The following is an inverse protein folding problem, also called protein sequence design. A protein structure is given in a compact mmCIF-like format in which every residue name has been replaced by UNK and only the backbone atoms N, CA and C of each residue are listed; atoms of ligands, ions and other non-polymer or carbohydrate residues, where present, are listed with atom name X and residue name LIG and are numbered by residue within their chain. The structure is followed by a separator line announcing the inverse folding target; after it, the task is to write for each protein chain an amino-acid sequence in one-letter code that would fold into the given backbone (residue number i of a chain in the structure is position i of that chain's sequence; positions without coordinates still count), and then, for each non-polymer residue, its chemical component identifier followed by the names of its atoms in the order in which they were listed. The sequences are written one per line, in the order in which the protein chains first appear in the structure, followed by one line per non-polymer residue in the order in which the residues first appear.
data_IF_012017595204
#
_entry.id   IF_012017595204
#
_cell.length_a   1.000
_cell.length_b   1.000
_cell.length_c   1.000
_cell.angle_alpha   90.00
_cell.angle_beta   90.00
_cell.angle_gamma   90.00
#
_symmetry.space_group_name_H-M   'P 1'
#
loop_
_entity.id
_entity.type
_entity.pdbx_description
1 polymer ?
#
# COMPACT_ATOMS: atom_id res chain seq x y z
N UNK A 1 -25.10 7.21 -6.27
CA UNK A 1 -24.16 8.30 -5.39
C UNK A 1 -23.51 7.26 -4.16
N UNK A 2 -22.48 7.67 -4.86
CA UNK A 2 -21.27 7.41 -3.52
C UNK A 2 -20.85 8.48 -2.48
N UNK A 3 -21.99 8.49 -1.40
CA UNK A 3 -21.39 9.01 -0.05
C UNK A 3 -20.09 8.43 0.56
N UNK A 4 -19.30 9.44 -0.24
CA UNK A 4 -17.73 9.42 0.45
C UNK A 4 -18.08 9.95 1.79
N UNK A 5 -18.23 8.74 2.69
CA UNK A 5 -18.52 9.12 4.04
C UNK A 5 -16.57 9.54 4.49
N UNK A 6 -17.55 11.07 5.21
CA UNK A 6 -16.41 11.94 5.29
C UNK A 6 -15.39 11.44 6.47
N UNK A 7 -14.21 10.95 6.25
CA UNK A 7 -13.50 10.00 7.05
C UNK A 7 -13.38 11.04 8.35
N UNK A 8 -13.00 10.75 9.53
CA UNK A 8 -13.53 11.77 10.84
C UNK A 8 -11.82 12.36 10.84
N UNK A 9 -11.16 13.33 12.03
CA UNK A 9 -10.13 14.01 11.88
C UNK A 9 -9.46 12.56 12.72
N UNK A 10 -7.86 12.91 12.10
CA UNK A 10 -7.34 11.60 13.50
C UNK A 10 -6.60 12.12 14.59
N UNK A 11 -6.51 11.69 15.57
CA UNK A 11 -6.25 11.90 17.13
C UNK A 11 -4.76 11.47 17.27
N UNK A 12 -4.09 11.52 18.37
CA UNK A 12 -3.14 11.01 18.82
C UNK A 12 -2.92 9.13 19.11
N UNK A 13 -4.04 8.63 19.61
CA UNK A 13 -4.18 7.44 19.39
C UNK A 13 -4.29 6.55 18.44
N UNK A 14 -4.55 7.37 17.08
CA UNK A 14 -4.42 6.77 15.83
C UNK A 14 -3.15 6.72 15.32
N UNK A 15 -2.38 7.75 15.86
CA UNK A 15 -1.06 7.77 15.58
C UNK A 15 -0.19 6.48 15.88
N UNK A 16 -0.40 6.92 17.18
CA UNK A 16 0.33 5.74 18.50
C UNK A 16 -0.55 3.83 17.77
N UNK A 17 -1.70 3.97 16.96
CA UNK A 17 -1.86 2.53 16.53
C UNK A 17 -1.27 2.68 15.41
N UNK A 18 -1.10 3.42 14.77
CA UNK A 18 -0.23 3.41 13.09
C UNK A 18 1.11 2.85 13.34
N UNK A 19 1.70 3.58 14.28
CA UNK A 19 2.96 3.29 14.57
C UNK A 19 3.39 2.02 14.93
N UNK A 20 2.76 1.48 16.14
CA UNK A 20 2.80 -0.34 16.44
C UNK A 20 2.77 -1.11 15.50
N UNK A 21 1.27 -0.48 14.42
CA UNK A 21 1.19 -1.72 13.73
C UNK A 21 1.50 -1.38 12.16
N UNK A 22 2.20 -0.75 11.79
CA UNK A 22 2.45 -0.52 10.37
C UNK A 22 3.50 -1.61 10.31
N UNK A 23 4.16 -2.18 10.70
CA UNK A 23 5.03 -3.15 10.10
C UNK A 23 4.81 -4.19 10.05
N UNK A 24 3.61 -4.41 10.38
CA UNK A 24 2.41 -5.95 10.52
C UNK A 24 1.15 -5.89 9.62
N UNK A 25 0.66 -4.85 9.93
CA UNK A 25 -0.91 -4.68 8.74
C UNK A 25 -0.62 -3.74 7.77
N UNK A 26 -1.49 -3.88 6.77
CA UNK A 26 -1.68 -3.53 5.58
C UNK A 26 -2.58 -2.04 5.52
N UNK A 27 -2.08 -0.32 5.22
CA UNK A 27 -2.45 0.99 5.23
C UNK A 27 -4.14 0.85 4.88
N UNK A 28 -4.25 -0.54 4.71
CA UNK A 28 -6.09 -0.53 4.50
C UNK A 28 -6.85 -1.19 5.71
N UNK A 29 -6.33 -2.41 6.24
CA UNK A 29 -6.26 -3.02 7.47
C UNK A 29 -6.68 -1.74 9.02
N UNK A 30 -5.48 -1.12 8.42
CA UNK A 30 -5.35 -0.26 10.02
C UNK A 30 -5.87 1.02 9.75
N UNK A 31 -6.87 1.16 8.45
CA UNK A 31 -7.68 2.08 7.82
C UNK A 31 -8.90 1.58 8.67
N UNK A 32 -9.29 0.39 8.39
CA UNK A 32 -10.82 -0.14 8.56
C UNK A 32 -10.74 0.11 10.26
N UNK A 33 -9.89 -0.18 11.29
CA UNK A 33 -9.94 -0.51 12.09
C UNK A 33 -9.87 0.78 12.92
N UNK A 34 -9.26 1.87 12.12
CA UNK A 34 -9.62 3.18 13.31
C UNK A 34 -10.74 3.75 12.26
N UNK A 35 -11.47 3.01 11.42
CA UNK A 35 -12.53 4.12 10.68
C UNK A 35 -12.15 5.37 9.85
N UNK A 36 -10.84 5.43 9.71
CA UNK A 36 -10.34 6.81 9.28
C UNK A 36 -10.30 6.48 7.46
N UNK A 37 -9.54 7.45 6.57
CA UNK A 37 -9.37 7.07 5.45
C UNK A 37 -7.59 6.63 5.36
N UNK A 38 -7.49 5.84 4.51
CA UNK A 38 -6.30 4.86 3.99
C UNK A 38 -5.04 6.13 3.76
N UNK A 39 -6.08 7.33 2.98
CA UNK A 39 -5.19 8.65 2.79
C UNK A 39 -4.59 9.30 3.77
N UNK A 40 -5.35 9.32 5.09
CA UNK A 40 -5.03 9.83 6.44
C UNK A 40 -4.22 8.87 6.85
N UNK A 41 -3.95 7.38 6.96
CA UNK A 41 -2.97 6.73 7.54
C UNK A 41 -1.51 6.94 6.54
N UNK A 42 -1.56 6.87 5.18
CA UNK A 42 -0.79 7.47 4.74
C UNK A 42 0.08 8.93 5.30
N UNK A 43 -0.64 9.92 5.30
CA UNK A 43 -0.59 11.14 5.87
C UNK A 43 0.76 10.55 7.19
N UNK A 44 -0.35 10.11 7.81
CA UNK A 44 0.24 9.92 9.28
C UNK A 44 1.59 9.13 9.16
N UNK A 45 1.85 8.06 8.35
CA UNK A 45 2.97 7.76 7.85
C UNK A 45 4.54 8.64 7.64
N UNK A 46 3.63 9.52 6.61
CA UNK A 46 4.60 10.01 6.50
C UNK A 46 5.06 11.25 7.09
N UNK A 47 4.12 11.75 8.11
CA UNK A 47 4.50 13.04 9.26
C UNK A 47 5.62 11.92 10.10
N UNK A 48 4.94 10.90 10.30
CA UNK A 48 5.97 9.94 11.55
C UNK A 48 7.08 9.92 11.38
N UNK A 49 7.48 9.42 9.40
CA UNK A 49 9.20 9.05 9.04
C UNK A 49 10.20 10.70 8.93
N UNK A 50 9.28 11.91 9.15
CA UNK A 50 10.21 12.88 9.49
C UNK A 50 10.61 13.08 10.87
N UNK A 51 9.92 12.43 12.14
CA UNK A 51 10.75 12.58 13.35
C UNK A 51 11.15 11.14 13.92
N UNK A 52 10.85 10.13 13.19
CA UNK A 52 11.65 8.86 13.41
C UNK A 52 11.68 7.67 11.93
N UNK A 53 12.36 6.97 12.17
CA UNK A 53 13.08 5.83 11.23
C UNK A 53 11.95 4.54 10.84
N UNK A 54 10.91 4.85 10.24
CA UNK A 54 10.26 4.27 9.93
C UNK A 54 10.60 2.92 8.64
N UNK A 55 10.20 1.78 8.97
CA UNK A 55 10.65 0.89 7.23
C UNK A 55 10.10 1.22 6.48
N UNK A 56 10.33 1.30 5.23
CA UNK A 56 9.91 1.66 3.64
C UNK A 56 9.35 -0.24 3.43
N UNK A 57 7.83 -0.24 3.83
CA UNK A 57 7.19 -0.50 3.07
C UNK A 57 7.34 -0.94 1.69
N UNK A 58 8.77 -1.20 0.97
CA UNK A 58 9.48 -1.63 0.22
C UNK A 58 9.18 -2.99 -0.39
N UNK A 59 9.17 -4.09 0.53
CA UNK A 59 8.89 -5.18 0.74
C UNK A 59 7.51 -5.37 -0.46
N UNK A 60 7.72 -5.59 -1.85
CA UNK A 60 6.75 -6.17 -2.82
C UNK A 60 6.41 -7.17 -2.06
N UNK A 61 5.03 -7.69 -1.40
CA UNK A 61 4.72 -8.58 -1.15
C UNK A 61 5.16 -9.78 -2.27
N UNK A 62 5.45 -10.89 -2.24
CA UNK A 62 5.53 -11.78 -3.32
C UNK A 62 4.00 -12.19 -3.44
N UNK A 63 4.03 -11.88 -5.09
CA UNK A 63 3.13 -12.29 -5.62
C UNK A 63 2.14 -13.67 -5.24
N UNK A 64 0.92 -13.62 -4.74
CA UNK A 64 0.91 -14.94 -3.91
C UNK A 64 -0.21 -15.44 -5.03
N UNK A 65 0.12 -15.13 -6.19
CA UNK A 65 -0.27 -16.38 -7.19
C UNK A 65 1.24 -16.90 -7.65
N UNK A 66 2.70 -15.99 -7.36
CA UNK A 66 3.64 -16.84 -7.61
C UNK A 66 3.82 -17.68 -6.34
N UNK A 67 3.70 -17.31 -4.95
CA UNK A 67 4.37 -18.22 -3.94
C UNK A 67 3.04 -19.33 -4.09
N UNK A 68 1.77 -19.25 -3.98
CA UNK A 68 0.82 -20.41 -4.85
C UNK A 68 1.47 -21.45 -5.94
N UNK A 69 1.99 -20.86 -7.04
CA UNK A 69 2.32 -21.72 -8.35
C UNK A 69 3.80 -22.91 -7.99
N UNK A 70 4.48 -21.46 -6.90
CA UNK A 70 5.58 -22.22 -6.22
C UNK A 70 6.00 -23.62 -5.56
N UNK A 71 4.24 -23.30 -4.80
CA UNK A 71 4.18 -24.31 -3.57
C UNK A 71 3.41 -25.53 -3.89
N UNK A 72 2.53 -25.19 -5.24
CA UNK A 72 1.64 -26.26 -5.86
C UNK A 72 2.80 -26.88 -7.14
N UNK A 73 3.81 -26.22 -7.06
CA UNK A 73 4.56 -27.10 -8.23
C UNK A 73 3.99 -26.08 -9.61
N UNK A 74 3.22 -25.63 -10.32
CA UNK A 74 2.53 -25.80 -11.13
C UNK A 74 3.23 -24.66 -11.99
N UNK A 75 4.37 -25.31 -13.23
CA UNK A 75 4.66 -24.48 -14.62
C UNK A 75 3.95 -23.51 -15.18
N UNK A 76 3.87 -22.06 -15.06
CA UNK A 76 2.99 -20.79 -15.36
C UNK A 76 3.33 -20.94 -16.92
N UNK A 77 1.69 -21.21 -17.87
CA UNK A 77 1.20 -21.46 -19.09
C UNK A 77 2.09 -20.09 -19.50
N UNK A 78 3.61 -20.13 -20.54
CA UNK A 78 4.52 -19.14 -21.12
C UNK A 78 3.43 -17.96 -21.59
N UNK A 79 4.22 -17.17 -20.18
CA UNK A 79 3.52 -15.49 -20.54
C UNK A 79 3.24 -15.26 -21.94
N UNK A 80 1.77 -14.83 -21.83
CA UNK A 80 1.61 -13.73 -23.30
C UNK A 80 2.54 -12.16 -23.11
N UNK A 81 3.68 -11.81 -23.71
CA UNK A 81 3.95 -10.91 -23.51
C UNK A 81 3.11 -9.55 -23.44
N UNK A 82 2.30 -8.89 -22.56
CA UNK A 82 1.49 -7.94 -22.74
C UNK A 82 2.98 -6.71 -22.53
N UNK A 83 2.55 -6.32 -24.18
CA UNK A 83 3.41 -5.17 -24.47
C UNK A 83 2.79 -3.99 -23.55
N UNK A 84 2.99 -3.54 -22.68
CA UNK A 84 2.67 -2.22 -21.61
C UNK A 84 3.54 -1.28 -22.45
N UNK A 85 3.47 -0.23 -23.32
CA UNK A 85 4.04 0.82 -23.60
C UNK A 85 4.29 1.87 -22.76
N UNK A 86 5.52 2.33 -22.12
CA UNK A 86 5.74 3.55 -21.97
C UNK A 86 6.92 4.30 -22.36
N UNK A 87 6.94 4.51 -23.66
CA UNK A 87 7.60 5.33 -23.92
C UNK A 87 7.29 7.00 -24.16
N UNK A 88 7.65 7.99 -23.16
CA UNK A 88 7.49 9.34 -22.80
C UNK A 88 8.60 9.57 -23.41
N UNK A 89 8.47 10.01 -25.11
CA UNK A 89 9.15 10.93 -25.55
C UNK A 89 8.26 12.57 -25.70
N UNK A 90 8.41 13.20 -24.41
CA UNK A 90 8.45 14.77 -25.21
C UNK A 90 9.42 15.61 -25.99
N UNK A 91 9.30 15.61 -27.07
CA UNK A 91 9.97 17.14 -28.04
C UNK A 91 8.67 17.61 -28.15
N UNK A 92 8.90 19.09 -28.29
CA UNK A 92 8.21 20.36 -28.95
C UNK A 92 9.04 21.62 -28.06
N UNK A 93 9.31 22.39 -28.91
CA UNK A 93 9.69 22.99 -30.32
C UNK A 93 10.32 23.85 -30.01
#
# INVERSE_FOLDING_TARGET
MNQKKRSRPYVVDDVRFVHKNYSEMTAFEIAEKLGISRFQVSKIVSELRKHIDLPKKTVRRPNPILKFLEEENIQPKAATKAKGGRGRKKKAS
#
